data_IF_045969952843
#
_entry.id   IF_045969952843
#
_cell.length_a   1.000
_cell.length_b   1.000
_cell.length_c   1.000
_cell.angle_alpha   90.00
_cell.angle_beta   90.00
_cell.angle_gamma   90.00
#
_symmetry.space_group_name_H-M   'P 1'
#
loop_
_entity.id
_entity.type
_entity.pdbx_description
1 polymer ?
#
# COMPACT_ATOMS: atom_id res chain seq x y z
N UNK A 1 -8.63 -1.29 -9.49
CA UNK A 1 -8.14 -0.23 -8.19
C UNK A 1 -7.44 -0.03 -8.30
N UNK A 2 -6.79 1.09 -7.96
CA UNK A 2 -5.34 1.22 -7.31
C UNK A 2 -5.48 2.08 -6.20
N UNK A 3 -4.26 1.57 -5.41
CA UNK A 3 -3.93 2.02 -4.02
C UNK A 3 -2.70 2.30 -3.94
N UNK A 4 -2.29 3.45 -3.41
CA UNK A 4 -1.48 4.24 -3.53
C UNK A 4 -1.13 4.43 -2.13
N UNK A 5 0.23 3.24 -1.60
CA UNK A 5 1.12 3.56 -0.59
C UNK A 5 1.90 4.53 -0.41
N UNK A 6 1.56 5.03 0.77
CA UNK A 6 2.61 6.79 1.04
C UNK A 6 3.75 6.37 2.29
N UNK A 7 5.03 6.61 2.86
CA UNK A 7 4.82 6.99 4.61
C UNK A 7 5.37 8.36 4.45
N UNK A 8 5.46 8.68 5.49
CA UNK A 8 5.71 9.97 5.83
C UNK A 8 5.37 10.62 7.34
N UNK A 9 6.57 11.47 7.99
CA UNK A 9 6.54 12.10 9.56
C UNK A 9 5.59 13.35 9.24
N UNK A 10 4.41 13.53 8.55
CA UNK A 10 3.81 14.47 8.49
C UNK A 10 2.80 14.43 7.57
N UNK A 11 1.44 13.54 7.87
CA UNK A 11 0.20 13.56 7.13
C UNK A 11 -0.95 14.67 7.17
N UNK A 12 -1.28 14.76 6.11
CA UNK A 12 -1.86 16.28 6.08
C UNK A 12 -3.24 16.13 4.42
N UNK A 13 -4.33 15.56 4.73
CA UNK A 13 -5.67 14.79 4.12
C UNK A 13 -5.43 16.29 2.94
N UNK A 14 -5.19 17.78 3.36
CA UNK A 14 -5.71 18.83 2.38
C UNK A 14 -3.97 18.41 0.96
N UNK A 15 -3.29 17.53 1.28
CA UNK A 15 -2.30 17.24 0.69
C UNK A 15 -2.43 16.54 -0.73
N UNK A 16 -4.15 15.66 -0.39
CA UNK A 16 -4.74 14.95 -1.40
C UNK A 16 -5.78 15.68 -2.06
N UNK A 17 -5.90 17.13 -2.50
CA UNK A 17 -6.84 17.60 -2.93
C UNK A 17 -6.57 17.95 -4.30
N UNK A 18 -5.18 17.90 -5.01
CA UNK A 18 -4.47 17.92 -5.82
C UNK A 18 -3.42 16.70 -6.38
N UNK A 19 -3.59 16.06 -7.35
CA UNK A 19 -2.91 14.51 -7.75
C UNK A 19 -1.31 15.39 -7.97
N UNK A 20 -1.13 16.62 -8.57
CA UNK A 20 0.06 17.48 -8.28
C UNK A 20 0.59 17.37 -6.97
N UNK A 21 0.00 17.86 -6.68
CA UNK A 21 0.67 17.86 -4.62
C UNK A 21 0.78 16.89 -4.02
N UNK A 22 -0.35 15.72 -4.36
CA UNK A 22 0.53 14.52 -3.94
C UNK A 22 1.57 13.71 -4.11
N UNK A 23 2.09 14.04 -5.50
CA UNK A 23 2.76 13.67 -5.89
C UNK A 23 4.02 14.08 -5.69
N UNK A 24 4.08 15.63 -5.18
CA UNK A 24 5.49 16.53 -5.23
C UNK A 24 5.69 15.89 -3.64
N UNK A 25 4.41 15.80 -2.47
CA UNK A 25 4.66 15.55 -1.42
C UNK A 25 5.13 14.38 -1.20
N UNK A 26 4.18 13.46 -1.92
CA UNK A 26 5.15 11.86 -1.79
C UNK A 26 5.63 11.01 -3.07
N UNK A 27 7.02 11.77 -2.95
CA UNK A 27 7.64 10.99 -4.02
C UNK A 27 8.10 9.93 -4.62
N UNK A 28 8.05 8.89 -3.26
CA UNK A 28 8.27 7.74 -3.01
C UNK A 28 7.19 6.84 -3.46
N UNK A 29 6.09 6.88 -3.56
CA UNK A 29 4.82 6.80 -3.29
C UNK A 29 4.69 5.20 -4.12
N UNK A 30 3.86 3.94 -3.80
CA UNK A 30 3.90 3.19 -4.33
C UNK A 30 2.78 2.36 -4.76
N UNK A 31 2.08 2.39 -6.20
CA UNK A 31 1.03 2.28 -6.75
C UNK A 31 0.80 0.47 -6.89
N UNK A 32 0.15 0.05 -6.17
CA UNK A 32 -0.62 -1.07 -6.66
C UNK A 32 -2.09 -1.48 -6.86
N UNK A 33 -2.29 -1.77 -8.22
CA UNK A 33 -3.17 -2.47 -8.72
C UNK A 33 -4.33 -3.36 -8.30
N UNK A 34 -5.43 -3.79 -7.68
CA UNK A 34 -5.94 -4.84 -7.28
C UNK A 34 -7.31 -4.79 -7.62
N UNK A 35 -7.80 -5.61 -7.51
CA UNK A 35 -9.43 -5.92 -8.45
C UNK A 35 -10.41 -4.82 -7.28
N UNK A 36 -10.40 -5.21 -6.18
CA UNK A 36 -11.22 -5.08 -4.93
C UNK A 36 -10.64 -4.59 -3.64
N UNK A 37 -11.17 -4.02 -2.84
CA UNK A 37 -10.96 -4.03 -1.62
C UNK A 37 -10.66 -5.13 -0.72
N UNK A 38 -11.56 -6.01 -1.17
CA UNK A 38 -10.92 -7.53 -0.46
C UNK A 38 -9.75 -7.62 -0.49
N UNK A 39 -8.68 -7.93 -2.10
CA UNK A 39 -7.75 -8.24 -2.38
C UNK A 39 -7.11 -7.60 -1.58
N UNK A 40 -7.05 -5.86 -1.20
CA UNK A 40 -6.12 -5.03 -0.15
C UNK A 40 -6.18 -6.08 1.09
N UNK A 41 -7.35 -6.07 1.58
CA UNK A 41 -7.65 -7.12 2.97
C UNK A 41 -6.35 -8.49 3.08
N UNK A 42 -6.36 -8.84 1.86
CA UNK A 42 -6.07 -10.14 1.72
C UNK A 42 -4.53 -9.86 2.14
N UNK A 43 -4.20 -8.66 0.66
CA UNK A 43 -2.84 -8.43 0.91
C UNK A 43 -2.09 -7.68 2.20
N UNK A 44 -2.52 -7.33 2.51
CA UNK A 44 -2.45 -6.76 4.39
C UNK A 44 -2.70 -8.00 5.36
N UNK A 45 -3.35 -8.89 5.68
CA UNK A 45 -3.43 -9.67 6.21
C UNK A 45 -2.09 -10.66 6.13
N UNK A 46 -1.59 -10.86 4.82
CA UNK A 46 -0.23 -11.76 4.11
C UNK A 46 0.66 -10.90 5.37
N UNK A 47 1.04 -9.62 4.98
CA UNK A 47 2.03 -8.75 6.17
C UNK A 47 1.16 -8.74 7.46
N UNK A 48 0.23 -9.29 7.98
CA UNK A 48 0.09 -9.16 9.40
C UNK A 48 -0.22 -8.15 9.80
N UNK A 49 -0.95 -7.10 8.67
CA UNK A 49 -1.73 -6.15 9.04
C UNK A 49 -3.57 -6.35 9.06
N UNK A 50 -4.13 -5.78 10.07
CA UNK A 50 -5.44 -6.18 10.03
C UNK A 50 -5.84 -4.74 10.45
N UNK A 51 -7.05 -3.89 9.45
CA UNK A 51 -7.61 -3.28 9.84
C UNK A 51 -8.78 -3.09 9.53
N UNK A 52 -9.48 -2.32 9.99
CA UNK A 52 -11.05 -1.88 9.96
C UNK A 52 -11.62 -1.17 9.75
N UNK A 53 -11.15 0.07 9.85
CA UNK A 53 -11.71 1.61 9.98
C UNK A 53 -10.65 2.07 8.35
N UNK A 54 -11.68 3.18 7.74
CA UNK A 54 -11.38 3.48 6.85
C UNK A 54 -11.95 5.30 7.35
N UNK A 55 -11.09 6.15 6.40
CA UNK A 55 -11.69 7.59 6.22
C UNK A 55 -11.80 7.72 4.66
N UNK A 56 -13.75 8.14 5.28
CA UNK A 56 -13.65 7.98 3.59
C UNK A 56 -13.04 9.93 3.03
N UNK A 57 -13.00 9.71 1.66
CA UNK A 57 -12.44 11.15 1.05
C UNK A 57 -13.46 10.93 0.07
N UNK A 58 -14.15 13.05 0.09
CA UNK A 58 -14.97 13.74 -1.37
C UNK A 58 -13.58 14.24 -1.83
N UNK A 59 -13.22 13.58 -2.65
CA UNK A 59 -12.27 14.31 -3.44
C UNK A 59 -12.04 13.65 -4.64
N UNK A 60 -12.13 14.57 -5.45
CA UNK A 60 -12.14 14.51 -7.49
C UNK A 60 -11.36 13.15 -7.50
N UNK A 61 -9.93 13.14 -7.12
CA UNK A 61 -9.19 12.22 -7.20
C UNK A 61 -8.89 10.80 -6.22
N UNK A 62 -9.86 11.11 -5.10
CA UNK A 62 -9.12 10.00 -4.16
C UNK A 62 -11.07 9.68 -3.16
N UNK A 63 -10.98 8.44 -3.26
CA UNK A 63 -12.39 7.74 -2.25
C UNK A 63 -12.14 7.90 -0.94
N UNK A 64 -10.69 7.38 -0.65
CA UNK A 64 -10.87 7.18 0.76
C UNK A 64 -9.79 6.85 1.19
N UNK A 65 -9.03 6.84 2.36
CA UNK A 65 -7.74 6.26 3.25
C UNK A 65 -7.73 5.37 4.53
N UNK A 66 -6.72 4.62 4.63
CA UNK A 66 -6.62 3.68 5.70
C UNK A 66 -5.13 4.13 5.97
N UNK A 67 -5.52 4.37 7.33
CA UNK A 67 -4.27 4.73 8.61
C UNK A 67 -3.42 3.41 9.02
N UNK A 68 -2.61 3.02 8.62
CA UNK A 68 -1.36 1.78 8.56
C UNK A 68 -0.77 2.06 10.01
N UNK A 69 -0.49 3.55 10.24
CA UNK A 69 0.66 3.80 11.27
C UNK A 69 0.69 3.30 12.57
N UNK A 70 -0.17 2.16 13.17
CA UNK A 70 0.41 1.39 14.14
C UNK A 70 0.80 0.25 14.16
N UNK A 71 0.97 -0.25 12.70
CA UNK A 71 1.81 -1.19 11.92
C UNK A 71 2.97 -1.35 11.21
N UNK A 72 4.04 -2.26 11.18
CA UNK A 72 4.88 -1.89 10.15
C UNK A 72 5.13 -2.85 9.05
N UNK A 73 5.71 -2.72 8.01
CA UNK A 73 5.47 -2.96 6.81
C UNK A 73 7.08 -4.65 7.40
N UNK A 74 6.62 -5.76 6.78
CA UNK A 74 7.10 -6.68 7.09
C UNK A 74 8.82 -6.64 6.29
N UNK A 75 9.72 -6.43 6.69
CA UNK A 75 11.40 -6.45 6.30
C UNK A 75 11.87 -7.66 5.64
N UNK A 76 11.19 -8.42 5.33
CA UNK A 76 11.41 -9.98 4.33
C UNK A 76 12.70 -9.90 3.63
N UNK A 77 13.45 -11.01 3.92
CA UNK A 77 14.45 -11.33 2.84
C UNK A 77 14.22 -11.94 1.70
N UNK A 78 14.92 -12.52 0.85
CA UNK A 78 14.23 -12.81 -0.35
C UNK A 78 13.92 -13.69 -0.61
N UNK A 79 13.81 -15.32 0.42
CA UNK A 79 13.23 -16.29 0.79
C UNK A 79 11.94 -16.19 0.66
N UNK A 80 12.07 -15.32 2.17
CA UNK A 80 10.69 -14.94 2.93
C UNK A 80 9.57 -13.97 1.70
N UNK A 81 10.28 -13.37 1.16
CA UNK A 81 9.68 -12.43 -0.19
C UNK A 81 8.82 -13.38 -1.07
N UNK A 82 9.84 -14.47 -1.43
CA UNK A 82 9.21 -15.33 -2.44
C UNK A 82 8.22 -16.30 -2.00
N UNK A 83 8.38 -17.03 -0.78
CA UNK A 83 7.14 -17.42 0.39
C UNK A 83 6.12 -16.51 0.22
N UNK A 84 5.86 -15.17 0.76
CA UNK A 84 5.28 -14.25 0.63
C UNK A 84 4.46 -14.12 -0.86
N UNK A 85 5.01 -13.92 -1.59
CA UNK A 85 4.44 -13.82 -2.99
C UNK A 85 3.65 -15.51 -3.67
N UNK A 86 4.33 -16.44 -3.34
CA UNK A 86 3.48 -17.65 -3.74
C UNK A 86 2.52 -17.78 -2.70
N UNK A 87 2.36 -17.20 -1.53
CA UNK A 87 1.42 -17.11 -1.03
C UNK A 87 -0.15 -16.01 -1.14
N UNK A 88 0.79 -15.07 -1.80
CA UNK A 88 -0.23 -14.22 -2.22
C UNK A 88 -0.90 -14.69 -3.70
N UNK A 89 -0.70 -15.03 -4.61
CA UNK A 89 -0.39 -15.62 -5.77
C UNK A 89 -1.82 -16.64 -5.55
N UNK A 90 -1.56 -17.65 -4.62
CA UNK A 90 -2.14 -19.22 -4.19
C UNK A 90 -3.66 -18.72 -3.63
N UNK A 91 -3.56 -17.50 -2.74
CA UNK A 91 -4.87 -16.96 -2.22
C UNK A 91 -5.98 -16.08 -2.98
N UNK A 92 -5.06 -15.00 -3.65
CA UNK A 92 -5.90 -14.01 -4.42
C UNK A 92 -6.10 -14.71 -5.57
N UNK A 93 -5.71 -15.72 -6.52
CA UNK A 93 -5.60 -16.64 -7.53
C UNK A 93 -5.77 -15.58 -9.05
N UNK A 94 -4.29 -14.39 -8.47
CA UNK A 94 -4.25 -13.72 -9.45
C UNK A 94 -3.12 -14.58 -10.68
N UNK A 95 -2.94 -13.70 -11.83
CA UNK A 95 -1.33 -14.62 -12.63
C UNK A 95 -0.44 -14.38 -11.96
N UNK A 96 0.18 -15.19 -11.92
CA UNK A 96 2.12 -15.14 -11.84
C UNK A 96 2.53 -14.44 -12.94
N UNK A 97 2.76 -12.94 -13.00
CA UNK A 97 3.42 -11.90 -13.81
C UNK A 97 4.88 -11.89 -12.81
N UNK A 98 5.89 -11.67 -13.85
CA UNK A 98 6.97 -10.73 -13.46
C UNK A 98 6.46 -9.34 -13.13
N UNK A 99 5.19 -8.67 -14.20
CA UNK A 99 4.87 -7.53 -13.39
C UNK A 99 4.08 -7.34 -11.85
N UNK A 100 3.56 -8.28 -11.44
CA UNK A 100 2.90 -8.57 -10.16
C UNK A 100 4.08 -8.55 -9.09
N UNK A 101 4.99 -9.60 -9.66
CA UNK A 101 5.68 -9.64 -8.54
C UNK A 101 6.92 -8.76 -8.41
N UNK A 102 7.16 -7.84 -9.69
CA UNK A 102 7.90 -6.34 -9.63
C UNK A 102 7.14 -5.36 -8.44
N UNK A 103 5.84 -5.12 -8.74
CA UNK A 103 5.12 -4.33 -7.85
C UNK A 103 5.23 -4.76 -6.17
N UNK A 104 4.75 -5.79 -6.10
CA UNK A 104 5.24 -6.44 -4.39
C UNK A 104 6.69 -6.41 -4.39
N UNK A 105 7.85 -6.81 -4.56
CA UNK A 105 9.02 -6.54 -4.43
C UNK A 105 9.26 -5.05 -4.45
N UNK A 106 8.97 -3.96 -4.65
CA UNK A 106 9.12 -2.63 -4.98
C UNK A 106 8.53 -2.22 -3.50
N UNK A 107 7.43 -2.78 -3.28
CA UNK A 107 6.94 -2.01 -1.92
C UNK A 107 7.44 -2.57 -1.12
N UNK A 108 7.68 -4.14 -0.73
CA UNK A 108 8.65 -4.34 -0.03
C UNK A 108 10.22 -3.92 0.10
N UNK A 109 10.66 -3.36 -0.78
CA UNK A 109 11.96 -3.30 -0.36
C UNK A 109 11.75 -1.33 0.22
N UNK A 110 10.89 -1.05 0.04
CA UNK A 110 10.65 0.66 0.91
C UNK A 110 10.08 0.27 2.83
N UNK A 111 10.07 -0.43 2.43
CA UNK A 111 9.61 -1.18 4.20
C UNK A 111 10.28 -0.91 4.99
N UNK A 112 11.74 -0.75 5.03
CA UNK A 112 12.91 -1.00 6.07
C UNK A 112 13.16 1.06 5.80
N UNK A 113 12.82 1.69 4.79
CA UNK A 113 12.69 3.17 5.14
C UNK A 113 11.46 3.53 5.66
N UNK A 114 10.44 3.18 4.90
CA UNK A 114 9.14 3.55 5.98
C UNK A 114 8.50 2.93 6.91
N UNK A 115 9.08 2.35 7.65
CA UNK A 115 9.04 1.83 9.06
C UNK A 115 9.48 2.57 9.75
N UNK A 116 10.34 3.62 9.65
CA UNK A 116 11.56 4.53 10.24
C UNK A 116 10.36 5.68 10.57
N UNK A 117 9.38 6.21 9.68
CA UNK A 117 8.40 7.35 9.38
C UNK A 117 7.51 7.50 10.51
N UNK A 118 7.25 8.14 10.50
CA UNK A 118 5.81 8.60 11.59
C UNK A 118 4.23 7.48 10.93
N UNK A 119 4.09 7.90 9.87
CA UNK A 119 2.93 7.83 8.90
C UNK A 119 2.93 6.61 7.79
N UNK A 120 1.81 6.13 7.81
CA UNK A 120 1.97 4.47 6.91
C UNK A 120 0.57 4.87 6.14
N UNK A 121 0.53 5.04 4.96
CA UNK A 121 -1.10 5.81 4.91
C UNK A 121 -1.30 4.75 3.28
N UNK A 122 -2.34 4.09 3.07
CA UNK A 122 -2.84 3.55 1.92
C UNK A 122 -3.92 4.47 1.63
N UNK A 123 -4.20 4.93 -0.06
CA UNK A 123 -5.20 5.79 -0.16
C UNK A 123 -5.70 5.24 -1.57
N UNK A 124 -7.14 5.06 -1.31
CA UNK A 124 -7.67 4.48 -2.43
C UNK A 124 -8.25 5.85 -3.48
N UNK A 125 -7.38 5.58 -5.34
CA UNK A 125 -8.05 6.46 -6.26
C UNK A 125 -9.61 6.20 -6.60
N UNK A 126 -10.15 7.40 -6.82
CA UNK A 126 -11.69 7.21 -7.49
C UNK A 126 -12.21 6.81 -8.75
#
# INVERSE_FOLDING_TARGET
>A
MNFHFIATDSFDVNSLNDIEIFVEKYPDFQTISLENENELKLLLELMNINFSSFNALDIRDFEKYWDMSNYKFPELNYEQFDMFYQNWILKSKRINTMDEYGNLIFLQGLSSKWNKLRHRIIIKSA
#
